data_IF_570732714663
#
_entry.id   IF_570732714663
#
_cell.length_a   1.000
_cell.length_b   1.000
_cell.length_c   1.000
_cell.angle_alpha   90.00
_cell.angle_beta   90.00
_cell.angle_gamma   90.00
#
_symmetry.space_group_name_H-M   'P 1'
#
loop_
_entity.id
_entity.type
_entity.pdbx_description
1 polymer ?
#
# COMPACT_ATOMS: atom_id res chain seq x y z
N UNK A 1 12.98 -8.76 -10.28
CA UNK A 1 14.09 -7.82 -10.60
C UNK A 1 14.35 -6.76 -9.56
N UNK A 2 12.91 -6.42 -8.68
CA UNK A 2 12.48 -5.40 -7.29
C UNK A 2 13.46 -6.11 -6.27
N UNK A 3 13.66 -7.07 -5.86
CA UNK A 3 14.89 -6.96 -4.86
C UNK A 3 15.75 -8.13 -5.55
N UNK A 4 16.27 -7.98 -6.79
CA UNK A 4 17.13 -8.68 -7.10
C UNK A 4 19.15 -7.66 -6.99
N UNK A 5 19.82 -8.48 -6.71
CA UNK A 5 21.19 -7.81 -6.45
C UNK A 5 21.18 -6.83 -7.70
N UNK A 6 22.22 -5.20 -7.76
CA UNK A 6 22.18 -5.19 -8.93
C UNK A 6 21.05 -3.81 -9.33
N UNK A 7 20.05 -3.48 -9.04
CA UNK A 7 18.33 -2.85 -8.98
C UNK A 7 18.13 -2.35 -7.78
N UNK A 8 18.26 -0.69 -8.13
CA UNK A 8 17.74 0.30 -6.80
C UNK A 8 16.28 -0.17 -6.92
N UNK A 9 15.46 -0.22 -5.69
CA UNK A 9 14.64 -0.18 -5.83
C UNK A 9 13.99 1.44 -5.89
N UNK A 10 13.06 1.52 -6.81
CA UNK A 10 12.71 2.69 -7.24
C UNK A 10 11.31 3.79 -6.38
N UNK A 11 11.70 3.47 -5.12
CA UNK A 11 10.84 4.25 -4.52
C UNK A 11 11.62 5.33 -3.18
N UNK A 12 11.67 6.49 -4.17
CA UNK A 12 12.76 7.31 -3.18
C UNK A 12 12.69 8.37 -1.94
N UNK A 13 10.59 8.08 -1.19
CA UNK A 13 10.15 8.70 -0.73
C UNK A 13 10.67 7.73 0.43
N UNK A 14 11.06 6.34 0.79
CA UNK A 14 11.05 5.69 1.95
C UNK A 14 12.18 6.01 2.47
N UNK A 15 13.58 7.03 1.83
CA UNK A 15 14.61 7.10 2.96
C UNK A 15 15.89 7.67 2.12
N UNK A 16 16.82 8.74 2.96
CA UNK A 16 17.31 9.05 1.61
C UNK A 16 18.56 8.37 1.07
N UNK A 17 19.05 7.28 1.59
CA UNK A 17 19.46 5.79 1.55
C UNK A 17 18.99 5.31 0.00
N UNK A 18 17.45 5.28 -0.58
CA UNK A 18 16.71 4.31 -1.55
C UNK A 18 16.92 5.82 -1.95
N UNK A 19 16.73 7.36 -2.00
CA UNK A 19 16.99 8.05 -3.13
C UNK A 19 18.18 8.10 -3.68
N UNK A 20 19.36 8.21 -2.82
CA UNK A 20 21.04 8.00 -3.07
C UNK A 20 21.26 6.78 -4.32
N UNK A 21 20.83 5.59 -3.53
CA UNK A 21 20.81 4.21 -4.46
C UNK A 21 20.26 4.56 -5.92
N UNK A 22 19.06 5.15 -6.31
CA UNK A 22 18.51 5.32 -7.36
C UNK A 22 18.79 6.11 -8.34
N UNK A 23 19.80 7.70 -7.78
CA UNK A 23 21.22 8.49 -8.32
C UNK A 23 22.07 7.80 -8.68
N UNK A 24 22.54 6.52 -8.09
CA UNK A 24 23.92 6.11 -8.45
C UNK A 24 23.68 4.89 -9.52
N UNK A 25 22.24 4.26 -9.73
CA UNK A 25 22.59 3.41 -10.33
C UNK A 25 21.68 3.40 -11.63
N UNK A 26 22.75 2.42 -12.18
CA UNK A 26 21.91 2.58 -14.04
C UNK A 26 20.45 1.53 -13.92
N UNK A 27 19.74 1.30 -13.21
CA UNK A 27 18.95 -0.04 -12.96
C UNK A 27 17.69 0.20 -12.30
N UNK A 28 16.70 0.87 -12.23
CA UNK A 28 15.59 0.92 -11.37
C UNK A 28 14.73 0.35 -11.60
N UNK A 29 14.35 -0.73 -10.88
CA UNK A 29 13.36 -1.25 -10.27
C UNK A 29 11.91 -0.56 -9.96
N UNK A 30 10.87 -0.70 -11.01
CA UNK A 30 9.93 0.29 -10.12
C UNK A 30 9.02 -0.56 -9.47
N UNK A 31 8.50 -0.55 -7.65
CA UNK A 31 7.84 -1.24 -7.59
C UNK A 31 6.54 -1.26 -7.90
N UNK A 32 6.14 -2.72 -7.05
CA UNK A 32 4.53 -2.98 -7.88
C UNK A 32 3.60 -2.54 -7.14
N UNK A 33 2.40 -2.17 -7.46
CA UNK A 33 1.41 -1.19 -7.55
C UNK A 33 1.22 -1.76 -5.81
N UNK A 34 0.70 -2.77 -5.66
CA UNK A 34 0.41 -3.17 -3.98
C UNK A 34 1.43 -2.79 -2.85
N UNK A 35 2.48 -3.21 -3.52
CA UNK A 35 3.58 -3.88 -2.82
C UNK A 35 4.31 -1.82 -2.57
N UNK A 36 3.66 -0.97 -3.52
CA UNK A 36 4.11 0.57 -2.80
C UNK A 36 2.95 0.96 -1.66
N UNK A 37 1.71 0.80 -2.12
CA UNK A 37 0.84 0.68 -0.78
C UNK A 37 1.01 0.47 0.67
N UNK A 38 1.62 -0.89 0.37
CA UNK A 38 1.37 -1.22 1.75
C UNK A 38 2.96 -1.26 1.89
N UNK A 39 3.91 -0.96 1.65
CA UNK A 39 5.75 -0.39 1.97
C UNK A 39 5.54 0.68 2.04
N UNK A 40 4.42 1.57 1.94
CA UNK A 40 4.05 3.32 2.42
C UNK A 40 3.95 3.06 3.58
N UNK A 41 2.93 1.96 4.33
CA UNK A 41 2.69 1.58 5.35
C UNK A 41 3.07 0.98 6.14
N UNK A 42 3.77 -0.32 5.90
CA UNK A 42 4.72 -1.22 7.21
C UNK A 42 6.51 -0.27 7.20
N UNK A 43 6.86 -0.15 6.49
CA UNK A 43 8.49 0.45 6.47
C UNK A 43 7.96 1.43 7.39
N UNK A 44 7.47 2.37 8.16
CA UNK A 44 7.69 3.68 9.16
C UNK A 44 7.44 2.76 10.22
N UNK A 45 6.24 1.95 10.06
CA UNK A 45 6.10 1.01 11.30
C UNK A 45 7.51 -0.03 11.57
N UNK A 46 8.44 -0.27 10.90
CA UNK A 46 9.56 -1.29 11.11
C UNK A 46 10.55 -0.42 11.45
N UNK A 47 10.56 0.74 10.74
CA UNK A 47 11.82 1.49 10.74
C UNK A 47 11.78 2.59 12.32
N UNK A 48 10.99 2.75 12.57
CA UNK A 48 10.57 3.34 13.97
C UNK A 48 10.74 2.82 15.12
N UNK A 49 10.70 0.96 14.75
CA UNK A 49 10.49 0.28 15.96
C UNK A 49 9.08 0.13 16.28
N UNK A 50 7.67 1.01 15.32
CA UNK A 50 6.61 0.70 16.39
C UNK A 50 6.25 -1.10 16.66
N UNK A 51 6.52 -1.35 15.26
CA UNK A 51 5.92 -3.29 15.55
C UNK A 51 8.05 -3.66 14.90
N UNK A 52 7.97 -4.92 15.69
CA UNK A 52 8.92 -5.58 15.04
C UNK A 52 8.98 -6.41 13.73
N UNK A 53 10.01 -6.87 13.59
CA UNK A 53 10.49 -7.34 12.49
C UNK A 53 9.39 -8.64 12.12
N UNK A 54 8.89 -9.31 13.25
CA UNK A 54 8.03 -10.54 13.20
C UNK A 54 6.75 -10.38 13.38
N UNK A 55 6.27 -9.41 13.50
CA UNK A 55 4.71 -8.81 13.94
C UNK A 55 4.05 -9.31 12.66
N UNK A 56 2.81 -10.11 13.18
CA UNK A 56 1.96 -11.02 12.31
C UNK A 56 1.33 -9.34 11.12
N UNK A 57 1.42 -8.86 10.64
CA UNK A 57 0.87 -7.93 9.57
C UNK A 57 -0.10 -8.60 8.67
N UNK A 58 -1.08 -8.10 8.56
CA UNK A 58 -2.05 -8.45 7.53
C UNK A 58 -2.29 -6.99 6.86
N UNK A 59 -2.65 -7.49 5.55
CA UNK A 59 -3.36 -5.71 4.76
C UNK A 59 -4.35 -6.95 3.88
N UNK A 60 -5.25 -6.00 3.36
CA UNK A 60 -6.27 -5.91 2.27
C UNK A 60 -6.64 -4.59 1.62
N UNK A 61 -6.51 -5.07 -0.39
CA UNK A 61 -5.96 -4.07 -0.86
C UNK A 61 -7.25 -4.29 -2.24
N UNK A 62 -7.80 -3.35 -2.40
CA UNK A 62 -9.19 -3.34 -3.43
C UNK A 62 -8.50 -2.21 -4.57
N UNK A 63 -8.64 -2.55 -5.96
CA UNK A 63 -8.21 -1.84 -7.06
C UNK A 63 -9.25 -2.24 -8.02
N UNK A 64 -9.25 -1.35 -8.54
CA UNK A 64 -9.57 -0.74 -10.54
C UNK A 64 -8.82 -2.40 -11.33
N UNK A 65 -9.21 -2.72 -12.30
CA UNK A 65 -8.47 -3.48 -13.20
C UNK A 65 -7.74 -3.29 -14.52
N UNK A 66 -7.31 -1.70 -14.23
CA UNK A 66 -6.17 -1.46 -14.93
C UNK A 66 -4.91 -2.03 -14.68
N UNK A 67 -4.81 -2.82 -13.09
CA UNK A 67 -3.61 -3.26 -13.01
C UNK A 67 -3.49 -4.47 -13.54
N UNK A 68 -4.26 -5.33 -14.26
CA UNK A 68 -4.78 -6.86 -14.09
C UNK A 68 -3.96 -7.61 -15.84
N UNK A 69 -3.56 -6.06 -16.16
CA UNK A 69 -2.67 -6.64 -17.33
C UNK A 69 -3.51 -6.93 -18.60
N UNK A 70 -2.74 -6.43 -19.54
CA UNK A 70 -3.25 -6.14 -21.11
C UNK A 70 -4.45 -7.11 -21.59
N UNK A 71 -4.86 -8.88 -21.27
CA UNK A 71 -5.43 -9.49 -21.63
C UNK A 71 -7.14 -9.45 -20.62
N UNK A 72 -6.62 -9.03 -19.20
CA UNK A 72 -7.67 -9.13 -18.18
C UNK A 72 -8.40 -7.86 -18.41
N UNK A 73 -7.42 -6.67 -18.96
CA UNK A 73 -8.46 -5.33 -19.22
C UNK A 73 -9.49 -5.92 -20.12
N UNK A 74 -8.77 -6.34 -21.54
CA UNK A 74 -9.68 -6.55 -22.73
C UNK A 74 -10.78 -7.44 -22.23
N UNK A 75 -11.03 -8.39 -21.53
CA UNK A 75 -11.77 -9.07 -21.30
C UNK A 75 -12.69 -8.37 -20.57
N UNK A 76 -12.23 -7.34 -19.69
CA UNK A 76 -13.21 -6.19 -18.84
C UNK A 76 -14.19 -5.17 -20.04
N UNK A 77 -13.38 -4.80 -21.11
CA UNK A 77 -13.74 -3.86 -21.53
C UNK A 77 -14.90 -4.40 -23.14
N UNK A 78 -15.00 -5.85 -22.99
CA UNK A 78 -15.45 -6.99 -24.04
C UNK A 78 -17.20 -7.27 -23.50
N UNK A 79 -17.48 -8.34 -24.61
CA UNK A 79 -18.62 -9.23 -24.24
C UNK A 79 -18.18 -10.06 -23.63
N UNK A 80 -16.66 -10.30 -23.68
CA UNK A 80 -16.21 -11.78 -23.07
C UNK A 80 -16.52 -11.43 -21.53
N UNK A 81 -17.01 -10.38 -20.74
CA UNK A 81 -16.85 -10.04 -19.75
C UNK A 81 -18.16 -10.75 -19.00
N UNK A 82 -17.93 -11.77 -17.61
CA UNK A 82 -18.69 -12.45 -17.01
C UNK A 82 -19.36 -11.73 -15.77
N UNK A 83 -20.43 -12.24 -15.68
CA UNK A 83 -21.68 -11.81 -14.65
C UNK A 83 -20.44 -11.44 -13.40
N UNK A 84 -19.76 -12.30 -12.63
CA UNK A 84 -19.00 -12.43 -12.11
C UNK A 84 -17.90 -11.26 -11.43
N UNK A 85 -17.48 -10.74 -12.74
CA UNK A 85 -16.53 -9.40 -12.87
C UNK A 85 -17.31 -7.92 -12.84
N UNK A 86 -18.39 -8.12 -12.45
CA UNK A 86 -18.92 -7.20 -12.21
C UNK A 86 -18.97 -7.05 -10.84
N UNK A 87 -18.24 -8.20 -9.90
CA UNK A 87 -18.58 -7.78 -8.41
C UNK A 87 -17.22 -7.60 -7.82
N UNK A 88 -16.61 -7.10 -7.14
CA UNK A 88 -15.18 -7.13 -6.52
C UNK A 88 -14.93 -9.30 -6.47
N UNK A 89 -13.82 -9.55 -6.50
CA UNK A 89 -13.16 -10.45 -6.83
C UNK A 89 -12.22 -10.56 -6.07
N UNK A 90 -11.93 -11.57 -4.89
CA UNK A 90 -10.50 -12.02 -4.29
C UNK A 90 -10.08 -12.69 -5.35
N UNK A 91 -8.57 -12.69 -5.34
CA UNK A 91 -7.61 -13.44 -6.07
C UNK A 91 -6.29 -14.02 -4.79
N UNK A 92 -5.55 -14.61 -5.75
CA UNK A 92 -4.17 -14.94 -5.34
C UNK A 92 -4.52 -15.70 -3.38
N UNK A 93 -6.00 -16.77 -3.70
CA UNK A 93 -6.11 -17.07 -2.87
C UNK A 93 -5.39 -18.08 -2.23
N UNK A 94 -4.41 -18.59 -2.87
CA UNK A 94 -3.44 -19.47 -2.17
C UNK A 94 -1.84 -18.82 -1.72
N UNK A 95 -2.20 -17.28 -1.05
CA UNK A 95 -1.21 -16.36 -0.77
C UNK A 95 -0.18 -16.65 -1.30
N UNK A 96 0.01 -16.82 -2.31
CA UNK A 96 1.36 -16.80 -3.56
C UNK A 96 1.17 -15.74 -4.48
N UNK A 97 0.96 -14.30 -4.16
CA UNK A 97 1.31 -13.23 -4.77
C UNK A 97 2.55 -12.76 -5.13
N UNK A 98 3.11 -12.08 -6.77
CA UNK A 98 4.38 -11.98 -7.00
C UNK A 98 4.75 -11.01 -5.43
N UNK A 99 3.93 -10.02 -5.43
CA UNK A 99 4.58 -8.99 -4.52
C UNK A 99 4.46 -9.06 -3.47
N UNK A 100 4.74 -10.26 -2.48
CA UNK A 100 4.48 -10.67 -0.99
C UNK A 100 6.56 -10.63 -0.70
N UNK A 101 7.05 -11.26 -1.78
CA UNK A 101 8.86 -10.87 -1.35
C UNK A 101 9.12 -9.95 -1.87
N UNK A 102 8.09 -8.75 -2.46
CA UNK A 102 8.98 -7.49 -2.15
C UNK A 102 8.07 -6.82 -1.58
N UNK A 103 7.48 -7.16 -0.85
CA UNK A 103 6.75 -6.40 0.98
C UNK A 103 7.69 -6.62 1.89
N UNK A 104 8.30 -8.25 1.73
CA UNK A 104 8.86 -8.45 3.24
C UNK A 104 10.28 -7.67 2.96
N UNK A 105 10.69 -7.86 1.78
CA UNK A 105 12.74 -7.21 1.62
C UNK A 105 12.45 -6.33 1.93
N UNK A 106 11.61 -5.12 1.12
CA UNK A 106 11.86 -3.76 1.21
C UNK A 106 11.63 -3.42 2.94
N UNK A 107 10.24 -3.95 3.64
CA UNK A 107 9.96 -3.29 5.25
C UNK A 107 10.71 -4.01 5.96
N UNK A 108 11.73 -5.28 5.57
CA UNK A 108 12.84 -5.66 6.23
C UNK A 108 11.50 -6.38 7.40
N UNK A 109 10.44 -6.96 7.26
CA UNK A 109 9.55 -7.95 8.03
C UNK A 109 10.39 -9.65 7.97
N UNK A 110 10.51 -10.26 8.72
CA UNK A 110 10.94 -11.55 8.64
C UNK A 110 10.28 -12.95 7.85
N UNK A 111 8.94 -12.44 7.65
CA UNK A 111 7.74 -13.21 7.20
C UNK A 111 6.92 -12.52 6.05
N UNK A 112 6.26 -12.96 5.13
CA UNK A 112 5.66 -12.02 4.21
C UNK A 112 4.83 -12.28 5.10
N UNK A 113 3.65 -10.90 4.94
CA UNK A 113 2.39 -10.27 5.34
C UNK A 113 1.27 -11.77 4.71
N UNK A 114 0.12 -11.48 5.25
CA UNK A 114 -1.06 -12.16 4.87
C UNK A 114 -1.73 -10.57 3.95
N UNK A 115 -1.91 -11.14 2.80
CA UNK A 115 -2.50 -10.49 2.06
C UNK A 115 -3.72 -11.16 1.19
N UNK A 116 -4.46 -10.02 1.16
CA UNK A 116 -5.98 -10.20 0.35
C UNK A 116 -6.24 -9.17 -0.05
N UNK A 117 -5.89 -8.93 -1.68
CA UNK A 117 -6.47 -8.37 -2.93
C UNK A 117 -7.54 -8.67 -3.44
N UNK A 118 -8.07 -7.84 -3.72
CA UNK A 118 -9.65 -7.61 -4.30
C UNK A 118 -9.57 -6.50 -5.96
N UNK A 119 -9.80 -7.48 -6.95
CA UNK A 119 -10.07 -6.11 -8.63
C UNK A 119 -11.27 -6.38 -8.51
N UNK A 120 -11.56 -5.04 -8.80
CA UNK A 120 -13.27 -4.52 -8.99
C UNK A 120 -13.72 -3.69 -10.35
N UNK A 121 -14.77 -4.16 -10.68
CA UNK A 121 -15.25 -3.42 -12.17
C UNK A 121 -15.11 -2.04 -12.04
N UNK A 122 -13.69 -1.07 -11.47
CA UNK A 122 -13.84 0.17 -12.27
C UNK A 122 -12.22 0.32 -13.10
N UNK A 123 -11.82 1.06 -13.67
CA UNK A 123 -11.02 0.88 -14.75
C UNK A 123 -9.88 1.50 -13.78
N UNK A 124 -9.66 2.78 -12.64
CA UNK A 124 -8.28 2.91 -12.16
C UNK A 124 -8.40 3.38 -10.86
N UNK A 125 -7.54 2.91 -9.74
CA UNK A 125 -7.34 3.87 -8.46
C UNK A 125 -7.39 2.38 -8.10
N UNK A 126 -6.80 2.52 -6.71
CA UNK A 126 -6.21 1.36 -5.36
C UNK A 126 -6.50 1.99 -3.60
N UNK A 127 -6.58 1.36 -3.11
CA UNK A 127 -6.98 1.64 -1.98
C UNK A 127 -6.16 0.12 -1.20
N UNK A 128 -4.92 0.36 0.12
CA UNK A 128 -4.66 -0.48 0.46
C UNK A 128 -4.18 -0.58 1.98
N UNK A 129 -4.91 -1.41 3.17
CA UNK A 129 -5.35 -0.98 4.39
C UNK A 129 -4.36 -2.03 5.11
N UNK A 130 -3.82 -1.61 6.52
CA UNK A 130 -3.70 -2.78 7.13
C UNK A 130 -3.91 -2.46 8.79
N UNK A 131 -4.72 -3.13 9.00
CA UNK A 131 -5.74 -3.23 10.40
C UNK A 131 -4.57 -3.42 11.36
N UNK A 132 -5.02 -2.83 12.46
CA UNK A 132 -3.63 -2.71 13.67
C UNK A 132 -5.07 -2.91 15.30
N UNK A 133 -4.30 -3.50 16.42
CA UNK A 133 -4.87 -3.02 17.62
C UNK A 133 -3.99 -1.82 17.89
N UNK A 134 -4.57 -1.13 19.06
CA UNK A 134 -3.87 0.29 19.70
C UNK A 134 -2.91 -0.70 20.82
N UNK A 135 -3.16 -1.79 21.39
CA UNK A 135 -2.45 -2.60 22.56
C UNK A 135 -1.34 -3.23 21.72
N UNK A 136 -1.34 -3.88 20.91
CA UNK A 136 0.02 -4.67 20.00
C UNK A 136 0.80 -3.46 19.29
N UNK A 137 0.79 -2.22 19.26
CA UNK A 137 1.81 -1.44 18.39
C UNK A 137 2.09 -0.10 19.72
N UNK A 138 1.11 -0.46 20.97
CA UNK A 138 1.37 1.00 22.05
C UNK A 138 0.99 2.31 21.69
N UNK A 139 0.45 2.43 20.49
CA UNK A 139 0.25 3.92 20.02
C UNK A 139 -0.78 4.10 19.70
N UNK A 140 -2.15 5.47 19.76
CA UNK A 140 -2.95 5.68 19.59
C UNK A 140 -2.80 6.15 18.19
N UNK A 141 -4.35 5.87 17.35
CA UNK A 141 -4.12 6.76 15.99
C UNK A 141 -3.47 8.01 15.75
N UNK A 142 -4.07 9.04 16.66
CA UNK A 142 -3.62 10.38 16.55
C UNK A 142 -2.49 10.57 16.66
N UNK A 143 -1.46 9.85 17.55
CA UNK A 143 -0.06 9.49 17.60
C UNK A 143 0.53 9.46 16.32
N UNK A 144 0.06 7.77 16.04
CA UNK A 144 0.37 7.40 14.80
C UNK A 144 0.59 8.38 13.83
N UNK A 145 -0.89 9.05 13.51
CA UNK A 145 -1.02 9.84 12.53
C UNK A 145 0.64 10.93 12.75
N UNK A 146 0.49 11.32 13.26
CA UNK A 146 1.78 12.65 13.68
C UNK A 146 3.09 11.45 12.70
N UNK A 147 3.58 10.41 13.62
CA UNK A 147 4.63 9.61 12.89
C UNK A 147 4.29 9.20 11.98
N UNK A 148 3.18 9.38 11.05
CA UNK A 148 3.72 9.66 9.53
C UNK A 148 3.71 10.64 8.61
N UNK A 149 2.94 11.68 9.22
CA UNK A 149 3.33 13.10 8.92
C UNK A 149 4.62 13.78 8.84
N UNK A 150 5.72 13.04 9.77
CA UNK A 150 6.70 13.24 10.21
C UNK A 150 8.00 12.36 9.47
N UNK A 151 7.26 11.04 9.41
CA UNK A 151 8.14 10.63 8.46
C UNK A 151 7.96 11.00 6.55
N UNK A 152 7.03 11.19 6.31
CA UNK A 152 7.09 11.69 5.09
C UNK A 152 7.21 13.05 4.89
N UNK A 153 7.52 14.16 5.99
CA UNK A 153 7.54 15.41 5.52
C UNK A 153 8.47 16.18 4.59
N UNK A 154 7.81 16.56 3.70
CA UNK A 154 8.84 17.47 2.70
C UNK A 154 8.54 16.39 0.86
N UNK A 155 8.25 15.08 0.98
CA UNK A 155 7.85 13.97 0.19
C UNK A 155 6.51 14.68 -0.78
N UNK A 156 6.84 14.85 -2.14
CA UNK A 156 5.93 15.46 -2.93
C UNK A 156 5.16 14.52 -3.23
N UNK A 157 5.52 13.46 -3.51
CA UNK A 157 4.04 12.63 -3.78
C UNK A 157 3.60 11.59 -2.96
N UNK A 158 3.90 11.81 -1.72
CA UNK A 158 2.85 10.88 -0.73
C UNK A 158 2.95 12.35 0.50
N UNK A 159 1.21 12.30 0.59
CA UNK A 159 0.26 13.06 1.49
C UNK A 159 -0.01 12.45 2.70
N UNK A 160 0.15 12.72 3.61
CA UNK A 160 -0.45 12.28 5.02
C UNK A 160 -1.64 13.00 5.20
N UNK A 161 -2.40 12.94 5.14
CA UNK A 161 -3.98 13.64 5.75
C UNK A 161 -3.96 13.83 7.68
N UNK A 162 -4.37 14.58 8.00
CA UNK A 162 -4.54 14.83 9.19
C UNK A 162 -5.89 14.03 9.80
N UNK A 163 -5.54 13.41 11.38
CA UNK A 163 -6.44 12.43 11.56
C UNK A 163 -7.80 12.47 11.18
N UNK A 164 -8.39 14.21 11.69
CA UNK A 164 -10.17 14.34 11.18
C UNK A 164 -10.64 14.15 9.89
N UNK A 165 -9.42 13.89 9.24
CA UNK A 165 -10.03 13.94 7.85
C UNK A 165 -11.10 12.45 7.29
N UNK A 166 -10.88 11.59 8.41
CA UNK A 166 -11.58 10.26 8.08
C UNK A 166 -13.21 10.75 8.23
N UNK A 167 -13.49 12.29 8.94
CA UNK A 167 -14.88 12.55 9.30
C UNK A 167 -15.12 13.92 8.27
N UNK A 168 -14.50 15.02 8.53
CA UNK A 168 -14.45 16.26 7.97
C UNK A 168 -14.33 15.55 6.24
N UNK A 169 -12.99 15.16 5.76
CA UNK A 169 -13.18 14.92 4.54
C UNK A 169 -13.92 13.99 3.84
N UNK A 170 -14.00 12.77 4.11
CA UNK A 170 -14.41 11.14 4.16
C UNK A 170 -15.97 11.00 4.01
N UNK A 171 -16.29 11.54 5.30
CA UNK A 171 -17.81 11.52 5.50
C UNK A 171 -17.56 10.16 5.72
N UNK A 172 -16.89 8.93 6.29
CA UNK A 172 -16.69 7.39 6.91
C UNK A 172 -16.83 7.19 5.73
N UNK A 173 -16.28 7.53 4.39
CA UNK A 173 -16.10 6.29 3.10
C UNK A 173 -15.09 6.74 2.19
N UNK A 174 -14.16 6.27 1.86
CA UNK A 174 -12.75 5.96 1.39
C UNK A 174 -13.23 5.73 -0.16
N UNK A 175 -13.01 6.32 -1.26
CA UNK A 175 -13.43 5.53 -2.69
C UNK A 175 -12.26 4.95 -2.82
N UNK A 176 -12.16 4.45 -3.44
CA UNK A 176 -10.35 3.35 -4.18
C UNK A 176 -9.97 4.28 -5.37
N UNK A 177 -10.67 4.90 -6.14
CA UNK A 177 -10.72 6.05 -6.99
C UNK A 177 -10.25 7.51 -7.06
N UNK A 178 -10.55 7.85 -5.81
CA UNK A 178 -9.89 9.16 -5.12
C UNK A 178 -8.30 9.94 -5.96
N UNK A 179 -7.19 8.58 -6.10
CA UNK A 179 -6.29 9.53 -6.12
C UNK A 179 -6.11 9.26 -7.90
N UNK A 180 -7.20 8.57 -8.61
CA UNK A 180 -6.94 8.39 -10.05
C UNK A 180 -6.58 9.02 -10.79
N UNK A 181 -5.41 9.19 -11.50
CA UNK A 181 -4.91 10.48 -12.73
C UNK A 181 -4.02 11.07 -12.09
N UNK A 182 -3.44 10.38 -10.92
CA UNK A 182 -2.09 11.25 -9.97
C UNK A 182 -1.32 10.58 -9.75
N UNK A 183 -0.46 10.65 -9.94
CA UNK A 183 0.78 9.83 -9.60
C UNK A 183 1.34 9.66 -7.63
N UNK A 184 0.61 9.97 -7.41
CA UNK A 184 1.15 10.15 -5.84
C UNK A 184 0.28 9.22 -5.28
N UNK A 185 0.12 9.24 -3.70
CA UNK A 185 -0.73 8.78 -2.49
C UNK A 185 -0.96 9.48 -1.42
N UNK A 186 -2.17 9.24 -1.15
CA UNK A 186 -2.55 9.67 0.35
C UNK A 186 -2.80 8.82 1.05
N UNK A 187 -2.33 8.91 2.57
CA UNK A 187 -2.17 8.20 3.59
C UNK A 187 -3.19 8.74 5.07
N UNK A 188 -4.05 7.83 5.06
CA UNK A 188 -4.93 8.38 6.10
C UNK A 188 -4.66 7.22 6.91
N UNK A 189 -5.04 7.65 8.43
CA UNK A 189 -5.02 6.96 9.85
C UNK A 189 -6.28 7.12 10.25
N UNK A 190 -7.16 6.26 10.22
CA UNK A 190 -8.56 5.91 10.70
C UNK A 190 -8.43 5.22 12.26
N UNK A 191 -9.26 5.57 12.53
CA UNK A 191 -9.49 4.66 14.03
C UNK A 191 -10.22 4.94 14.82
N UNK A 192 -10.25 4.38 16.21
CA UNK A 192 -10.91 4.73 17.64
C UNK A 192 -9.33 4.54 18.47
N UNK A 193 -10.15 4.88 20.01
CA UNK A 193 -9.32 3.72 20.74
C UNK A 193 -8.69 2.35 20.72
N UNK A 194 -9.19 1.54 20.45
CA UNK A 194 -8.79 -0.23 20.46
C UNK A 194 -8.52 -0.18 19.05
N UNK A 195 -8.68 0.64 18.06
CA UNK A 195 -8.18 -0.31 16.54
C UNK A 195 -7.95 0.90 15.53
N UNK A 196 -6.82 0.68 14.65
CA UNK A 196 -6.86 1.61 13.97
C UNK A 196 -6.60 1.05 12.41
N UNK A 197 -6.90 1.51 11.38
CA UNK A 197 -7.08 1.05 10.04
C UNK A 197 -5.84 2.16 9.24
#
# INVERSE_FOLDING_TARGET
HRTSPGWAYGFPELSEEFRENIRNSKRIANPGCYASGFISLAYPLVKMGIIGPDFPISAFALSGYSGAGKKTIAIYESDEKTVEMNAPREYALTQKHKHLKEMKAITGLSREPLFTPIVDDYYSGMIVNIPLYVDMIGMKPEELQKVFADFYKGEKFINVKPFDAQTEELNGFMAANSCSGWDGMEIYICGNDDRIL
#
